data_IF_548108787444
#
_entry.id   IF_548108787444
#
_cell.length_a   1.000
_cell.length_b   1.000
_cell.length_c   1.000
_cell.angle_alpha   90.00
_cell.angle_beta   90.00
_cell.angle_gamma   90.00
#
_symmetry.space_group_name_H-M   'P 1'
#
loop_
_entity.id
_entity.type
_entity.pdbx_description
1 polymer ?
#
# COMPACT_ATOMS: atom_id res chain seq x y z
N UNK A 1 -10.04 -62.73 -6.66
CA UNK A 1 -9.79 -63.09 -4.95
C UNK A 1 -8.74 -61.93 -4.26
N UNK A 2 -9.64 -61.42 -3.49
CA UNK A 2 -8.79 -60.42 -2.50
C UNK A 2 -7.58 -60.65 -1.53
N UNK A 3 -6.76 -59.99 -1.83
CA UNK A 3 -5.68 -60.10 -0.33
C UNK A 3 -6.81 -59.29 1.07
N UNK A 4 -6.31 -60.10 1.89
CA UNK A 4 -6.41 -59.98 3.43
C UNK A 4 -5.74 -59.20 4.22
N UNK A 5 -5.12 -57.71 4.30
CA UNK A 5 -3.72 -57.33 4.81
C UNK A 5 -4.79 -56.71 6.36
N UNK A 6 -4.27 -57.83 6.95
CA UNK A 6 -3.96 -57.06 8.35
C UNK A 6 -2.92 -55.89 8.83
N UNK A 7 -3.51 -54.85 9.10
CA UNK A 7 -2.66 -53.70 9.66
C UNK A 7 -3.09 -53.90 10.99
N UNK A 8 -2.35 -54.16 11.65
CA UNK A 8 -1.88 -54.17 13.84
C UNK A 8 -1.41 -52.54 14.06
N UNK A 9 -2.57 -52.04 14.45
CA UNK A 9 -2.23 -50.43 14.77
C UNK A 9 -1.44 -50.85 16.30
N UNK A 10 -0.61 -50.44 17.00
CA UNK A 10 0.32 -50.90 18.00
C UNK A 10 -0.54 -48.99 18.48
N UNK A 11 -1.12 -49.14 19.59
CA UNK A 11 -1.63 -48.43 20.37
C UNK A 11 0.01 -48.77 21.72
N UNK A 12 0.52 -46.93 21.58
CA UNK A 12 0.87 -46.78 22.14
C UNK A 12 0.44 -46.34 23.35
N UNK A 13 0.53 -46.97 25.06
CA UNK A 13 -0.04 -46.35 26.28
C UNK A 13 0.13 -44.71 26.29
N UNK A 14 -0.84 -44.62 26.65
CA UNK A 14 -0.71 -42.71 27.09
C UNK A 14 0.12 -42.81 28.17
N UNK A 15 1.18 -42.17 27.91
CA UNK A 15 1.91 -41.63 29.09
C UNK A 15 0.69 -40.72 30.17
N UNK A 16 1.01 -41.20 31.35
CA UNK A 16 0.16 -39.76 32.07
C UNK A 16 1.42 -38.89 32.18
N UNK A 17 0.91 -37.57 31.56
CA UNK A 17 1.88 -36.23 31.91
C UNK A 17 0.82 -36.01 33.11
N UNK A 18 1.72 -35.71 34.24
CA UNK A 18 0.53 -35.32 35.66
C UNK A 18 1.23 -33.67 34.56
N UNK A 19 0.14 -32.91 34.12
CA UNK A 19 -0.37 -31.63 33.61
C UNK A 19 -0.85 -31.22 35.38
N UNK A 20 0.10 -30.01 35.86
CA UNK A 20 -0.15 -29.45 37.21
C UNK A 20 -1.18 -28.93 36.93
N UNK A 21 -2.68 -29.35 37.48
CA UNK A 21 -4.17 -28.63 37.82
C UNK A 21 -3.15 -26.86 38.33
N UNK A 22 -2.98 -26.00 37.55
CA UNK A 22 -2.94 -24.49 38.14
C UNK A 22 -4.29 -23.97 38.41
N UNK A 23 -5.06 -24.26 39.54
CA UNK A 23 -6.05 -23.89 39.92
C UNK A 23 -6.47 -22.43 39.75
N UNK A 24 -5.63 -21.37 39.31
CA UNK A 24 -5.85 -20.17 38.76
C UNK A 24 -4.79 -19.50 37.85
N UNK A 25 -4.67 -19.91 36.69
CA UNK A 25 -4.24 -18.79 35.48
C UNK A 25 -4.51 -17.53 35.24
N UNK A 26 -4.19 -16.51 35.84
CA UNK A 26 -5.09 -14.74 35.95
C UNK A 26 -4.27 -14.53 33.88
N UNK A 27 -5.06 -14.64 33.19
CA UNK A 27 -5.10 -13.64 32.39
C UNK A 27 -5.68 -12.64 31.93
N UNK A 28 -4.87 -11.37 31.59
CA UNK A 28 -5.35 -10.43 31.60
C UNK A 28 -5.34 -9.64 30.32
N UNK A 29 -6.46 -10.20 29.76
CA UNK A 29 -6.55 -9.05 28.23
C UNK A 29 -7.33 -7.82 28.03
N UNK A 30 -6.27 -7.30 27.92
CA UNK A 30 -7.01 -5.64 28.05
C UNK A 30 -7.49 -5.06 26.76
N UNK A 31 -8.73 -5.42 26.39
CA UNK A 31 -9.57 -4.77 25.51
C UNK A 31 -9.14 -3.32 25.20
N UNK A 32 -9.38 -2.74 24.43
CA UNK A 32 -9.87 -1.44 24.51
C UNK A 32 -10.64 -0.96 24.72
N UNK A 33 -10.82 0.94 25.84
CA UNK A 33 -11.96 1.03 26.24
C UNK A 33 -13.25 0.65 25.01
N UNK A 34 -13.80 -0.15 25.66
CA UNK A 34 -15.64 -0.39 25.20
C UNK A 34 -16.19 -0.52 26.51
N UNK A 35 -17.33 0.09 25.98
CA UNK A 35 -18.14 0.09 27.34
C UNK A 35 -18.83 -0.74 27.79
N UNK A 36 -18.57 -2.05 28.31
CA UNK A 36 -19.04 -3.21 28.40
C UNK A 36 -18.31 -4.16 29.64
N UNK A 37 -19.42 -5.48 30.36
CA UNK A 37 -18.17 -5.59 31.64
C UNK A 37 -17.39 -6.30 31.48
N UNK A 38 -16.19 -6.41 32.32
CA UNK A 38 -15.11 -7.31 31.93
C UNK A 38 -15.26 -8.88 31.78
N UNK A 39 -15.20 -9.60 31.11
CA UNK A 39 -15.60 -11.06 30.68
C UNK A 39 -14.40 -11.54 31.39
N UNK A 40 -14.54 -12.13 32.93
CA UNK A 40 -14.04 -12.91 33.74
C UNK A 40 -14.62 -14.23 33.58
N UNK A 41 -13.19 -15.08 32.96
CA UNK A 41 -13.00 -16.26 32.80
C UNK A 41 -13.20 -17.01 34.07
N UNK A 42 -13.84 -17.92 34.75
CA UNK A 42 -13.51 -18.70 35.87
C UNK A 42 -14.12 -20.37 35.51
N UNK A 43 -12.72 -20.66 35.26
CA UNK A 43 -12.72 -22.03 34.99
C UNK A 43 -11.08 -22.87 34.71
N UNK A 44 -11.11 -24.21 35.05
CA UNK A 44 -10.05 -24.42 34.72
C UNK A 44 -9.86 -24.52 33.19
N UNK A 45 -8.82 -24.07 32.56
CA UNK A 45 -8.09 -23.85 31.12
C UNK A 45 -7.17 -25.22 31.17
N UNK A 46 -7.23 -25.81 30.23
CA UNK A 46 -6.25 -26.95 29.27
C UNK A 46 -6.17 -26.27 27.98
N UNK A 47 -4.72 -25.84 27.83
CA UNK A 47 -3.57 -25.70 26.73
C UNK A 47 -3.57 -27.10 26.13
N UNK A 48 -4.09 -27.26 25.04
CA UNK A 48 -3.62 -28.83 24.49
C UNK A 48 -2.67 -28.33 23.48
N UNK A 49 -1.83 -28.73 23.02
CA UNK A 49 -0.48 -28.18 21.73
C UNK A 49 -1.40 -28.08 20.38
N UNK A 50 -1.63 -26.66 20.54
CA UNK A 50 -2.75 -26.45 18.94
C UNK A 50 -2.94 -24.95 19.56
N UNK A 51 -3.68 -23.92 18.51
CA UNK A 51 -3.71 -22.56 18.79
C UNK A 51 -5.27 -22.37 19.11
N UNK A 52 -5.72 -22.86 20.49
CA UNK A 52 -7.05 -22.77 20.92
C UNK A 52 -6.97 -23.35 22.47
N UNK A 53 -7.71 -22.12 22.85
CA UNK A 53 -8.15 -22.57 24.20
C UNK A 53 -9.79 -23.59 24.27
N UNK A 54 -10.04 -24.52 24.99
CA UNK A 54 -11.03 -24.90 25.68
C UNK A 54 -11.42 -25.20 27.10
N UNK A 55 -12.62 -24.10 27.03
CA UNK A 55 -13.27 -23.70 28.29
C UNK A 55 -14.20 -24.81 29.21
N UNK A 56 -14.40 -25.50 30.07
CA UNK A 56 -15.01 -26.39 30.60
C UNK A 56 -16.08 -25.48 30.86
N UNK A 57 -17.51 -26.17 31.19
CA UNK A 57 -18.55 -25.48 31.83
C UNK A 57 -19.98 -26.34 31.87
N UNK A 58 -20.97 -26.08 32.37
CA UNK A 58 -22.01 -26.74 32.69
C UNK A 58 -22.53 -27.45 30.94
N UNK A 59 -22.17 -25.73 30.10
CA UNK A 59 -22.47 -26.05 28.88
C UNK A 59 -21.35 -25.82 28.30
N UNK A 60 -20.81 -26.78 27.42
CA UNK A 60 -19.44 -26.86 26.66
C UNK A 60 -19.49 -25.39 25.42
N UNK A 61 -19.19 -24.22 25.78
CA UNK A 61 -19.03 -23.28 24.65
C UNK A 61 -17.40 -23.27 24.16
N UNK A 62 -17.40 -24.25 23.00
CA UNK A 62 -16.22 -23.99 22.21
C UNK A 62 -15.73 -22.39 21.25
N UNK A 63 -15.42 -21.77 21.98
CA UNK A 63 -14.65 -20.74 21.73
C UNK A 63 -13.25 -20.52 21.34
N UNK A 64 -13.14 -20.88 19.95
CA UNK A 64 -11.94 -21.14 19.02
C UNK A 64 -11.08 -19.48 18.98
N UNK A 65 -10.31 -19.09 19.95
CA UNK A 65 -9.70 -17.72 19.83
C UNK A 65 -8.44 -18.19 19.17
N UNK A 66 -7.86 -17.94 17.83
CA UNK A 66 -7.13 -17.74 17.53
C UNK A 66 -5.98 -17.22 17.82
N UNK A 67 -5.21 -17.43 18.53
CA UNK A 67 -3.90 -16.00 18.94
C UNK A 67 -2.84 -16.82 18.41
N UNK A 68 -1.84 -15.37 17.69
CA UNK A 68 -0.96 -15.27 16.76
C UNK A 68 0.33 -15.87 18.09
N UNK A 69 1.45 -16.42 17.46
CA UNK A 69 3.03 -16.71 18.16
C UNK A 69 2.70 -15.70 19.27
N UNK A 70 2.52 -14.34 19.70
CA UNK A 70 2.38 -13.34 20.29
C UNK A 70 1.81 -13.40 21.29
N UNK A 71 0.55 -13.97 21.10
CA UNK A 71 -0.73 -13.82 21.96
C UNK A 71 -1.45 -12.72 21.84
N UNK A 72 -1.46 -12.01 20.80
CA UNK A 72 -2.45 -11.02 20.58
C UNK A 72 -3.40 -11.33 19.37
N UNK A 73 -4.71 -11.28 20.09
CA UNK A 73 -6.04 -11.34 19.15
C UNK A 73 -6.05 -10.34 18.03
N UNK A 74 -5.35 -10.16 16.92
CA UNK A 74 -5.33 -9.00 16.06
C UNK A 74 -6.83 -9.80 15.29
N UNK A 75 -7.72 -8.39 15.81
CA UNK A 75 -9.26 -8.51 14.80
C UNK A 75 -8.61 -8.73 13.16
N UNK A 76 -9.10 -9.69 12.96
CA UNK A 76 -8.21 -9.68 11.48
C UNK A 76 -9.20 -9.71 10.36
N UNK A 77 -10.73 -9.09 11.16
CA UNK A 77 -11.76 -8.66 10.70
C UNK A 77 -11.61 -7.48 10.23
N UNK A 78 -11.65 -6.96 8.40
CA UNK A 78 -12.19 -5.73 8.35
C UNK A 78 -13.59 -4.89 8.88
N UNK A 79 -12.99 -3.70 9.54
CA UNK A 79 -14.51 -2.70 9.95
C UNK A 79 -15.28 -2.95 9.30
N UNK A 80 -16.46 -2.73 9.04
CA UNK A 80 -18.06 -2.80 7.99
C UNK A 80 -17.80 -1.82 7.43
N UNK A 81 -17.84 -1.51 6.25
CA UNK A 81 -17.99 -0.71 5.79
C UNK A 81 -16.49 0.00 4.95
N UNK A 82 -15.43 -0.78 5.44
CA UNK A 82 -14.21 -0.68 4.49
C UNK A 82 -14.31 -0.67 3.33
N UNK A 83 -13.49 0.27 2.36
CA UNK A 83 -13.97 -0.22 0.53
C UNK A 83 -12.63 -0.88 0.29
N UNK A 84 -11.52 -1.60 0.85
CA UNK A 84 -10.95 -2.94 0.95
C UNK A 84 -11.94 -4.04 0.98
N UNK A 85 -11.52 -5.00 0.30
CA UNK A 85 -11.85 -6.46 0.84
C UNK A 85 -10.92 -7.36 1.56
N UNK A 86 -11.43 -7.96 2.46
CA UNK A 86 -10.87 -9.00 2.94
C UNK A 86 -9.91 -10.07 2.24
N UNK A 87 -9.55 -10.10 1.11
CA UNK A 87 -9.22 -11.13 0.52
C UNK A 87 -7.88 -10.13 -0.27
N UNK A 88 -7.99 -8.66 -0.60
CA UNK A 88 -7.00 -7.99 -0.20
C UNK A 88 -5.64 -7.37 0.63
N UNK A 89 -6.62 -7.85 2.09
CA UNK A 89 -5.28 -7.69 2.95
C UNK A 89 -5.04 -8.64 2.91
N UNK A 90 -5.34 -9.76 3.12
CA UNK A 90 -4.87 -11.55 3.43
C UNK A 90 -4.18 -11.86 2.17
N UNK A 91 -3.84 -11.14 0.65
CA UNK A 91 -2.85 -11.44 -0.01
C UNK A 91 -1.91 -10.55 0.26
N UNK A 92 -1.94 -9.36 0.88
CA UNK A 92 -1.20 -8.12 1.36
C UNK A 92 0.03 -8.67 2.09
N UNK A 93 -0.84 -9.73 3.62
CA UNK A 93 -0.27 -10.20 4.55
C UNK A 93 0.12 -11.16 4.00
N UNK A 94 0.01 -12.20 3.11
CA UNK A 94 0.97 -13.37 2.61
C UNK A 94 1.85 -13.08 1.39
N UNK A 95 2.41 -11.95 0.80
CA UNK A 95 3.20 -11.33 0.39
C UNK A 95 3.98 -10.61 1.01
N UNK A 96 3.80 -10.28 2.20
CA UNK A 96 4.73 -9.45 3.48
C UNK A 96 5.91 -10.44 3.88
N UNK A 97 4.57 -11.17 4.66
CA UNK A 97 5.29 -12.91 5.24
C UNK A 97 6.16 -13.93 4.37
N UNK A 98 5.81 -13.64 2.94
CA UNK A 98 6.85 -14.39 1.72
C UNK A 98 8.03 -13.80 1.75
N UNK A 99 8.29 -12.24 2.01
CA UNK A 99 9.33 -11.44 1.79
C UNK A 99 10.30 -11.12 3.01
N UNK A 100 9.98 -12.00 4.00
CA UNK A 100 10.16 -11.80 5.85
C UNK A 100 9.98 -11.10 6.35
N UNK A 101 8.94 -10.36 5.85
CA UNK A 101 8.58 -8.76 6.71
C UNK A 101 7.68 -8.82 7.53
N UNK A 102 7.54 -8.59 8.53
CA UNK A 102 6.18 -8.22 9.27
C UNK A 102 4.90 -7.28 8.62
N UNK A 103 3.65 -7.62 8.65
CA UNK A 103 2.64 -7.64 8.04
C UNK A 103 2.25 -6.23 8.68
N UNK A 104 1.88 -5.07 8.46
CA UNK A 104 0.93 -3.59 9.07
C UNK A 104 -0.04 -4.49 9.66
N UNK A 105 -0.51 -3.77 10.64
CA UNK A 105 -1.78 -4.13 11.17
C UNK A 105 -2.73 -3.52 10.49
N UNK A 106 -4.01 -4.30 10.46
CA UNK A 106 -5.51 -4.17 9.62
C UNK A 106 -5.87 -2.76 9.58
N UNK A 107 -6.13 -1.73 10.93
CA UNK A 107 -6.23 -0.98 10.60
C UNK A 107 -5.00 0.40 9.99
N UNK A 108 -4.04 0.17 10.06
CA UNK A 108 -2.82 0.37 9.49
C UNK A 108 -2.69 0.44 7.86
N UNK A 109 -3.16 -0.63 7.27
CA UNK A 109 -3.05 -0.86 5.94
C UNK A 109 -4.20 -0.09 5.44
N UNK A 110 -5.62 -0.16 6.46
CA UNK A 110 -6.98 0.21 5.47
C UNK A 110 -6.82 2.07 5.24
N UNK A 111 -5.84 2.55 6.92
CA UNK A 111 -5.73 4.29 6.86
C UNK A 111 -4.65 4.48 5.73
N UNK A 112 -3.55 3.87 5.99
CA UNK A 112 -2.61 3.85 4.85
C UNK A 112 -3.08 3.58 3.20
N UNK A 113 -3.83 2.75 3.03
CA UNK A 113 -4.38 2.77 1.37
C UNK A 113 -5.36 3.95 1.52
N UNK A 114 -6.27 4.32 2.20
CA UNK A 114 -7.18 5.27 1.84
C UNK A 114 -6.23 6.85 1.81
N UNK A 115 -4.97 6.69 2.51
CA UNK A 115 -4.33 8.18 2.28
C UNK A 115 -3.74 8.03 0.74
N UNK A 116 -3.00 6.85 0.11
CA UNK A 116 -2.75 6.59 -0.77
C UNK A 116 -3.98 6.85 -2.30
N UNK A 117 -4.72 6.65 -2.16
CA UNK A 117 -5.85 6.67 -2.80
C UNK A 117 -6.66 8.33 -2.72
N UNK A 118 -5.88 8.88 -1.83
CA UNK A 118 -6.76 10.40 -1.91
C UNK A 118 -5.24 11.24 -2.07
N UNK A 119 -4.27 10.74 -1.97
CA UNK A 119 -3.00 11.36 -2.17
C UNK A 119 -2.92 11.07 -4.30
N UNK A 120 -3.63 10.23 -4.65
CA UNK A 120 -3.68 10.13 -6.45
C UNK A 120 -4.67 10.73 -6.24
N UNK A 121 -6.03 10.54 -5.81
CA UNK A 121 -7.01 11.77 -6.10
C UNK A 121 -6.77 13.09 -6.31
N UNK A 122 -6.45 13.34 -5.36
CA UNK A 122 -5.80 15.37 -5.43
C UNK A 122 -4.41 15.69 -6.30
N UNK A 123 -3.65 14.30 -6.23
CA UNK A 123 -2.86 15.00 -7.37
C UNK A 123 -3.41 14.77 -8.63
N UNK A 124 -4.32 14.15 -9.48
CA UNK A 124 -5.05 14.08 -10.76
C UNK A 124 -6.28 15.29 -10.36
N UNK A 125 -6.53 16.20 -9.22
CA UNK A 125 -7.35 16.95 -9.20
C UNK A 125 -6.56 18.36 -9.58
N UNK A 126 -5.31 18.49 -8.87
CA UNK A 126 -4.11 19.80 -8.88
C UNK A 126 -3.47 19.58 -10.39
N UNK A 127 -3.86 18.44 -11.39
CA UNK A 127 -3.08 18.58 -12.36
C UNK A 127 -3.92 18.97 -13.37
N UNK A 128 -5.66 18.43 -13.21
CA UNK A 128 -6.91 19.04 -14.01
C UNK A 128 -7.15 20.64 -14.20
N UNK A 129 -6.93 20.89 -12.57
CA UNK A 129 -7.07 22.42 -12.39
C UNK A 129 -5.78 23.51 -13.22
N UNK A 130 -4.62 22.68 -12.88
CA UNK A 130 -3.27 23.16 -13.79
C UNK A 130 -3.52 23.49 -15.41
N UNK A 131 -4.32 22.61 -15.65
CA UNK A 131 -4.27 22.25 -17.23
C UNK A 131 -5.49 23.10 -17.21
N UNK A 132 -6.53 23.19 -16.95
CA UNK A 132 -7.81 24.31 -17.15
C UNK A 132 -7.50 25.79 -16.61
N UNK A 133 -6.42 26.33 -15.98
CA UNK A 133 -6.46 27.52 -15.74
C UNK A 133 -5.25 27.62 -16.72
N UNK A 134 -4.29 27.13 -17.42
CA UNK A 134 -3.60 27.22 -18.42
C UNK A 134 -4.52 26.97 -19.60
N UNK A 135 -5.01 26.33 -20.00
CA UNK A 135 -5.74 26.50 -21.36
C UNK A 135 -6.91 27.68 -21.41
N UNK A 136 -7.22 28.31 -20.29
CA UNK A 136 -7.89 29.49 -20.18
C UNK A 136 -7.52 30.22 -20.21
N UNK A 137 -5.72 30.84 -20.15
CA UNK A 137 -5.18 31.88 -20.50
C UNK A 137 -4.26 32.04 -22.07
N UNK A 138 -4.58 30.53 -22.23
CA UNK A 138 -3.20 30.29 -23.56
C UNK A 138 -3.69 29.41 -24.77
N UNK A 139 -5.14 28.94 -24.58
CA UNK A 139 -5.75 28.16 -25.53
C UNK A 139 -5.67 26.54 -25.17
N UNK A 140 -6.49 26.11 -25.54
CA UNK A 140 -6.39 24.45 -25.10
C UNK A 140 -5.51 23.89 -26.26
N UNK A 141 -5.39 24.13 -27.22
CA UNK A 141 -4.44 23.55 -28.37
C UNK A 141 -3.04 23.88 -27.65
N UNK A 142 -3.05 24.48 -26.79
CA UNK A 142 -1.29 25.27 -26.83
C UNK A 142 -0.98 24.67 -25.69
N UNK A 143 -1.56 23.47 -24.89
CA UNK A 143 -1.43 23.32 -23.67
C UNK A 143 -1.34 21.47 -23.72
N UNK A 144 0.24 21.10 -23.44
CA UNK A 144 0.44 19.16 -23.62
C UNK A 144 0.64 18.71 -22.28
N UNK A 145 -0.19 17.94 -22.19
CA UNK A 145 -0.22 17.55 -20.84
C UNK A 145 0.90 16.25 -20.87
N UNK A 146 1.53 15.42 -19.98
CA UNK A 146 2.28 14.21 -19.88
C UNK A 146 2.87 14.19 -20.91
N UNK A 147 4.24 15.02 -20.72
CA UNK A 147 4.89 14.75 -22.53
C UNK A 147 6.76 14.52 -21.68
N UNK A 148 7.10 13.37 -21.98
CA UNK A 148 8.28 12.66 -22.34
C UNK A 148 9.51 13.65 -22.66
N UNK A 149 10.64 14.37 -22.38
CA UNK A 149 12.12 14.73 -22.61
C UNK A 149 12.88 13.80 -23.62
N UNK A 150 12.71 14.86 -24.97
CA UNK A 150 13.52 13.62 -25.64
C UNK A 150 14.58 14.39 -26.54
N UNK A 151 15.26 13.83 -27.06
CA UNK A 151 16.68 14.80 -27.85
C UNK A 151 16.20 15.11 -29.53
N UNK A 152 17.00 15.61 -29.81
CA UNK A 152 16.92 16.67 -31.21
C UNK A 152 16.42 15.53 -32.54
N UNK A 153 16.83 14.12 -32.14
CA UNK A 153 16.00 12.94 -33.06
C UNK A 153 14.67 12.32 -32.85
N UNK A 154 14.51 13.18 -31.49
CA UNK A 154 13.11 12.77 -31.31
C UNK A 154 13.01 11.51 -30.41
N UNK A 155 13.94 11.01 -29.57
CA UNK A 155 14.11 9.49 -28.90
C UNK A 155 13.70 10.27 -28.06
N UNK A 156 13.33 9.31 -26.63
CA UNK A 156 13.23 9.74 -25.24
C UNK A 156 14.61 9.81 -24.34
N UNK A 157 14.66 10.13 -24.19
CA UNK A 157 16.30 10.68 -23.08
C UNK A 157 15.95 10.16 -21.81
N UNK A 158 16.53 9.50 -20.90
CA UNK A 158 16.60 8.33 -20.02
C UNK A 158 17.68 9.00 -19.33
N UNK A 159 17.13 9.01 -17.42
CA UNK A 159 18.67 8.84 -16.92
C UNK A 159 19.40 8.15 -16.61
N UNK A 160 20.53 8.86 -16.73
CA UNK A 160 21.91 7.26 -16.90
C UNK A 160 22.16 6.95 -15.55
N UNK A 161 21.61 7.60 -14.75
CA UNK A 161 21.78 6.61 -12.78
C UNK A 161 20.92 6.14 -13.21
N UNK A 162 19.59 5.81 -13.16
CA UNK A 162 18.39 5.39 -12.61
C UNK A 162 17.74 4.59 -14.04
N UNK A 163 18.02 5.19 -15.83
CA UNK A 163 17.34 4.31 -16.22
C UNK A 163 16.11 5.35 -16.72
N UNK A 164 15.37 5.73 -15.66
CA UNK A 164 14.02 6.48 -15.85
C UNK A 164 13.95 7.81 -17.07
N UNK A 165 13.02 7.64 -17.84
CA UNK A 165 12.51 9.03 -18.28
C UNK A 165 12.10 10.20 -17.01
N UNK A 166 12.31 11.45 -17.65
CA UNK A 166 11.45 12.36 -17.13
C UNK A 166 10.02 12.77 -18.12
N UNK A 167 8.69 12.81 -17.47
CA UNK A 167 7.50 13.48 -17.69
C UNK A 167 7.71 14.53 -17.26
N UNK A 168 6.75 15.81 -17.71
CA UNK A 168 6.60 17.00 -17.39
C UNK A 168 4.87 16.83 -17.20
N UNK A 169 4.39 17.17 -16.67
CA UNK A 169 3.00 17.66 -16.21
C UNK A 169 2.27 18.17 -17.02
N UNK A 170 2.81 19.49 -17.62
CA UNK A 170 2.36 20.21 -18.17
C UNK A 170 3.19 20.95 -19.09
N UNK A 171 3.66 21.51 -20.18
CA UNK A 171 4.26 22.03 -21.40
C UNK A 171 3.28 23.07 -22.09
N UNK A 172 3.33 24.25 -21.99
CA UNK A 172 2.58 25.45 -23.28
C UNK A 172 3.44 25.84 -23.98
N UNK A 173 3.07 25.43 -25.35
CA UNK A 173 3.35 26.31 -26.36
C UNK A 173 2.96 27.09 -27.05
N UNK A 174 4.06 27.97 -27.92
CA UNK A 174 3.62 29.36 -28.33
C UNK A 174 2.17 30.24 -27.90
N UNK A 175 2.45 30.42 -26.43
CA UNK A 175 1.46 31.46 -25.47
C UNK A 175 2.11 32.94 -26.20
N UNK A 176 1.43 33.81 -25.57
CA UNK A 176 1.81 34.95 -25.80
C UNK A 176 3.24 35.60 -24.92
N UNK A 177 3.89 34.01 -24.13
CA UNK A 177 5.30 34.86 -23.56
C UNK A 177 5.98 33.47 -24.10
N UNK A 178 5.96 32.69 -25.05
CA UNK A 178 6.97 31.46 -25.56
C UNK A 178 6.99 30.39 -24.55
N UNK A 179 7.45 29.57 -24.99
CA UNK A 179 7.54 27.92 -24.33
C UNK A 179 7.90 27.95 -23.17
N UNK A 180 7.01 27.53 -22.06
CA UNK A 180 7.49 26.96 -20.44
C UNK A 180 6.79 25.54 -20.36
N UNK A 181 7.29 24.79 -18.93
CA UNK A 181 6.81 23.66 -18.79
C UNK A 181 6.78 23.88 -16.99
N UNK A 182 6.00 23.36 -16.49
CA UNK A 182 4.95 23.05 -15.14
C UNK A 182 5.39 21.51 -14.51
N UNK A 183 5.64 21.39 -13.45
CA UNK A 183 5.25 20.28 -12.84
C UNK A 183 4.45 20.66 -11.52
N UNK A 184 3.55 19.96 -11.42
CA UNK A 184 2.23 20.10 -10.36
C UNK A 184 2.74 19.41 -9.35
N UNK A 185 2.67 20.05 -7.92
CA UNK A 185 2.81 18.93 -6.95
C UNK A 185 2.45 19.70 -5.75
N UNK A 186 2.12 19.06 -4.45
CA UNK A 186 1.96 19.64 -3.52
C UNK A 186 2.54 21.07 -2.94
N UNK A 187 2.00 21.21 -1.53
CA UNK A 187 2.92 22.80 -1.15
C UNK A 187 4.04 22.25 -0.42
N UNK A 188 4.52 20.94 -0.14
CA UNK A 188 5.14 20.48 1.02
C UNK A 188 5.95 19.09 0.31
N UNK A 189 5.30 18.86 -0.90
CA UNK A 189 6.37 18.18 -1.61
C UNK A 189 7.95 18.21 -2.02
N UNK A 190 9.09 17.35 -1.28
CA UNK A 190 10.31 17.11 -1.90
C UNK A 190 10.46 17.23 -3.32
N UNK A 191 11.54 18.04 -4.43
CA UNK A 191 11.74 17.80 -5.58
C UNK A 191 13.02 17.68 -6.43
N UNK A 192 13.68 17.86 -5.00
CA UNK A 192 15.09 17.66 -5.04
C UNK A 192 15.67 16.60 -6.18
N UNK A 193 15.53 15.58 -5.91
CA UNK A 193 15.96 13.96 -6.81
C UNK A 193 15.51 14.42 -8.50
N UNK A 194 13.83 14.80 -8.12
CA UNK A 194 13.23 15.39 -9.65
C UNK A 194 14.16 16.54 -10.88
N UNK A 195 14.25 17.26 -9.28
CA UNK A 195 15.15 18.85 -10.64
C UNK A 195 16.30 18.11 -11.18
N UNK A 196 17.24 17.29 -10.06
CA UNK A 196 19.01 16.71 -10.18
C UNK A 196 18.02 15.29 -11.42
N UNK A 197 17.21 14.93 -11.36
CA UNK A 197 16.81 13.62 -12.75
C UNK A 197 17.23 14.58 -14.47
N UNK A 198 16.09 15.78 -13.71
CA UNK A 198 16.04 16.17 -15.39
C UNK A 198 17.08 17.06 -15.99
N UNK A 199 17.96 17.81 -14.82
CA UNK A 199 19.31 18.03 -15.19
C UNK A 199 20.01 17.24 -15.81
N UNK A 200 20.29 16.04 -15.57
CA UNK A 200 21.06 14.74 -16.04
C UNK A 200 20.72 14.70 -17.37
N UNK A 201 19.04 14.49 -17.62
CA UNK A 201 18.37 14.14 -18.73
C UNK A 201 19.13 15.58 -20.03
N UNK A 202 19.09 16.65 -19.57
CA UNK A 202 18.70 17.79 -20.31
C UNK A 202 20.59 17.55 -20.58
N UNK A 203 21.49 17.14 -19.77
CA UNK A 203 22.76 17.35 -19.94
C UNK A 203 23.07 16.20 -21.26
N UNK A 204 22.10 15.00 -21.39
CA UNK A 204 22.47 13.96 -22.57
C UNK A 204 21.65 14.32 -23.84
N UNK A 205 21.01 15.53 -23.57
CA UNK A 205 20.47 16.51 -24.89
C UNK A 205 19.13 16.24 -25.09
N UNK A 206 18.06 15.90 -23.30
CA UNK A 206 16.94 15.72 -23.46
C UNK A 206 15.98 17.02 -23.68
N UNK A 207 15.96 17.71 -24.14
CA UNK A 207 15.53 19.24 -24.06
C UNK A 207 14.12 19.47 -24.68
N UNK A 208 13.64 18.49 -25.84
CA UNK A 208 12.42 18.64 -26.67
C UNK A 208 11.56 17.78 -26.19
N UNK A 209 10.28 18.47 -26.38
CA UNK A 209 9.42 17.55 -26.18
C UNK A 209 8.28 17.28 -27.57
N UNK A 210 7.54 16.60 -27.58
CA UNK A 210 7.06 16.00 -29.23
C UNK A 210 5.11 16.98 -28.94
N UNK A 211 4.94 17.47 -30.06
CA UNK A 211 3.71 17.80 -29.80
C UNK A 211 3.00 16.78 -30.38
N UNK A 212 2.11 16.14 -29.72
CA UNK A 212 0.70 15.01 -30.42
C UNK A 212 0.22 15.46 -31.33
N UNK A 213 0.00 16.52 -31.67
CA UNK A 213 -1.03 16.89 -32.62
C UNK A 213 -0.12 17.45 -34.36
N UNK A 214 0.86 17.99 -34.41
CA UNK A 214 1.54 18.11 -35.46
C UNK A 214 2.79 17.10 -36.02
N UNK A 215 3.48 16.47 -34.52
CA UNK A 215 4.75 15.69 -34.39
C UNK A 215 5.85 16.22 -34.71
N UNK A 216 5.82 17.98 -34.12
CA UNK A 216 7.10 18.98 -34.04
C UNK A 216 7.16 18.18 -32.55
N UNK A 217 8.51 18.53 -33.04
CA UNK A 217 9.88 18.70 -31.74
C UNK A 217 9.99 19.91 -31.49
N UNK A 218 9.63 20.16 -29.86
CA UNK A 218 9.50 21.89 -29.56
C UNK A 218 10.68 21.64 -28.86
N UNK A 219 11.32 23.01 -28.52
CA UNK A 219 12.78 22.80 -27.39
C UNK A 219 12.16 23.65 -26.07
N UNK A 220 12.23 23.18 -24.71
CA UNK A 220 11.98 23.41 -23.61
C UNK A 220 12.63 24.21 -22.97
N UNK A 221 12.65 24.64 -22.22
CA UNK A 221 12.98 25.20 -20.60
C UNK A 221 13.28 24.18 -19.85
N UNK A 222 13.90 24.39 -18.26
CA UNK A 222 13.78 23.20 -17.54
C UNK A 222 12.43 23.91 -16.33
N UNK A 223 11.78 22.73 -16.20
CA UNK A 223 10.74 22.71 -15.50
C UNK A 223 10.69 23.19 -14.06
N UNK A 224 9.59 24.39 -14.43
CA UNK A 224 9.60 24.67 -12.94
C UNK A 224 8.62 24.21 -12.14
N UNK A 225 8.48 24.01 -10.62
CA UNK A 225 7.83 23.46 -9.63
C UNK A 225 6.68 24.33 -9.25
N UNK A 226 5.42 23.90 -9.68
CA UNK A 226 4.28 24.69 -9.56
C UNK A 226 3.39 23.73 -8.49
N UNK A 227 3.35 24.56 -7.04
CA UNK A 227 2.51 24.40 -5.53
C UNK A 227 1.44 24.61 -5.57
N UNK A 228 0.49 23.74 -6.02
CA UNK A 228 -0.85 23.69 -5.68
C UNK A 228 -1.92 22.93 -4.92
N UNK A 229 -2.72 23.50 -4.35
CA UNK A 229 -3.50 23.07 -2.40
C UNK A 229 -4.17 21.63 -3.10
#
# INVERSE_FOLDING_TARGET
MEPSALHQAEFFQPQEVSVVEETSVHFAARAPPIVGADIVVTGAAVAEHGNGIIVHGHETHAASLGFGVGFDATNRTLPNGSPYSQADYDAYVRRKSDAGETPRSLEDYVQRRQQLDQNRADGTRRQEQYRQEMADIYGEENVLTERYLRDADGDIVRDPQTGEARRLDCVVVNGQCGTFTSEVTSPTANKVDQIAKEERIREQGGTFVENPNTGELIEVPISNIERME
#
